data_IF_786071152057
#
_entry.id   IF_786071152057
#
_cell.length_a   1.000
_cell.length_b   1.000
_cell.length_c   1.000
_cell.angle_alpha   90.00
_cell.angle_beta   90.00
_cell.angle_gamma   90.00
#
_symmetry.space_group_name_H-M   'P 1'
#
loop_
_entity.id
_entity.type
_entity.pdbx_description
1 polymer ?
#
# COMPACT_ATOMS: atom_id res chain seq x y z
N UNK A 1 3.27 3.25 5.74
CA UNK A 1 4.19 1.75 4.99
C UNK A 1 4.54 2.35 3.60
N UNK A 2 5.35 3.53 3.79
CA UNK A 2 5.78 3.37 2.16
C UNK A 2 7.31 3.21 1.94
N UNK A 3 7.35 2.14 1.01
CA UNK A 3 8.84 1.65 0.71
C UNK A 3 9.45 2.79 0.39
N UNK A 4 10.74 2.93 1.04
CA UNK A 4 11.80 3.97 0.79
C UNK A 4 11.81 4.89 2.01
N UNK A 5 10.26 5.30 2.57
CA UNK A 5 10.43 5.98 3.81
C UNK A 5 10.17 5.36 5.24
N UNK A 6 10.02 3.85 4.97
CA UNK A 6 10.06 2.87 6.30
C UNK A 6 11.25 2.06 6.32
N UNK A 7 11.78 2.28 5.86
CA UNK A 7 13.15 1.67 5.60
C UNK A 7 13.85 1.73 6.59
N UNK A 8 14.77 0.90 6.87
CA UNK A 8 15.33 0.28 8.35
C UNK A 8 16.17 1.34 8.98
N UNK A 9 17.18 2.29 8.14
CA UNK A 9 18.07 3.45 8.12
C UNK A 9 17.23 4.50 8.67
N UNK A 10 16.30 4.60 8.45
CA UNK A 10 15.16 6.25 9.24
C UNK A 10 14.78 5.71 10.67
N UNK A 11 15.40 6.61 11.40
CA UNK A 11 15.42 6.53 12.77
C UNK A 11 13.36 6.49 12.81
N UNK A 12 13.08 5.75 13.78
CA UNK A 12 11.48 6.02 14.47
C UNK A 12 11.26 7.52 14.49
N UNK A 13 11.93 8.38 15.31
CA UNK A 13 12.08 9.79 15.64
C UNK A 13 11.78 10.29 14.62
N UNK A 14 12.47 10.62 13.43
CA UNK A 14 11.96 11.13 12.14
C UNK A 14 11.27 10.45 11.11
N UNK A 15 10.73 9.33 11.59
CA UNK A 15 9.14 8.90 11.43
C UNK A 15 7.80 9.71 11.63
N UNK A 16 8.27 9.82 12.92
CA UNK A 16 7.32 10.40 14.09
C UNK A 16 7.44 11.60 12.99
N UNK A 17 8.29 12.68 13.28
CA UNK A 17 8.36 13.67 13.38
C UNK A 17 7.43 13.92 11.48
N UNK A 18 7.79 13.45 10.68
CA UNK A 18 7.55 12.82 9.13
C UNK A 18 5.56 13.08 9.54
N UNK A 19 5.32 12.00 9.77
CA UNK A 19 3.85 11.75 10.28
C UNK A 19 3.11 12.90 10.70
N UNK A 20 3.65 13.44 11.82
CA UNK A 20 3.20 15.39 12.54
C UNK A 20 3.21 16.11 11.54
N UNK A 21 4.27 16.14 10.73
CA UNK A 21 4.35 17.01 9.35
C UNK A 21 2.77 16.70 8.72
N UNK A 22 3.15 15.74 7.90
CA UNK A 22 2.19 15.52 7.04
C UNK A 22 0.72 15.85 7.58
N UNK A 23 0.50 15.05 8.91
CA UNK A 23 -0.44 15.50 9.75
C UNK A 23 -1.33 16.78 9.66
N UNK A 24 -0.50 17.67 10.38
CA UNK A 24 -0.22 19.17 10.53
C UNK A 24 -1.01 20.02 8.99
N UNK A 25 -0.40 19.61 7.99
CA UNK A 25 -0.76 20.03 6.17
C UNK A 25 -1.79 19.81 6.46
N UNK A 26 -2.09 18.59 6.43
CA UNK A 26 -3.62 17.73 5.99
C UNK A 26 -5.06 18.39 6.84
N UNK A 27 -4.30 19.08 8.03
CA UNK A 27 -5.19 19.74 9.12
C UNK A 27 -6.35 20.17 8.09
N UNK A 28 -5.74 21.56 7.51
CA UNK A 28 -6.85 22.64 7.13
C UNK A 28 -7.71 22.39 6.20
N UNK A 29 -7.27 20.97 5.24
CA UNK A 29 -8.18 20.33 4.03
C UNK A 29 -8.93 19.91 4.97
N UNK A 30 -9.11 19.01 5.80
CA UNK A 30 -9.95 18.05 6.82
C UNK A 30 -10.70 19.10 7.78
N UNK A 31 -10.09 19.82 8.33
CA UNK A 31 -10.52 20.59 9.52
C UNK A 31 -12.11 20.38 9.34
N UNK A 32 -13.06 21.23 7.93
CA UNK A 32 -14.34 20.68 7.79
C UNK A 32 -15.16 19.86 7.65
N UNK A 33 -14.31 18.37 7.75
CA UNK A 33 -15.07 17.28 7.77
C UNK A 33 -14.95 16.50 8.81
N UNK A 34 -14.17 16.75 9.74
CA UNK A 34 -13.62 16.41 10.75
C UNK A 34 -15.09 16.28 12.21
N UNK A 35 -15.50 15.15 12.64
CA UNK A 35 -16.17 15.45 13.75
C UNK A 35 -15.92 15.94 15.00
N UNK A 36 -16.95 16.25 15.67
CA UNK A 36 -16.73 16.93 16.75
C UNK A 36 -16.05 15.91 17.91
N UNK A 37 -14.90 16.31 18.91
CA UNK A 37 -14.00 15.89 19.58
C UNK A 37 -14.81 14.80 20.63
N UNK A 38 -14.65 13.79 20.48
CA UNK A 38 -16.07 12.79 21.38
C UNK A 38 -15.20 13.07 22.71
N UNK A 39 -16.62 13.29 23.63
CA UNK A 39 -16.29 13.84 25.55
C UNK A 39 -15.65 12.60 26.15
N UNK A 40 -16.36 11.64 25.87
CA UNK A 40 -15.93 10.60 25.91
C UNK A 40 -15.00 9.36 25.61
N UNK A 41 -14.17 8.93 26.49
CA UNK A 41 -12.92 8.86 26.20
C UNK A 41 -12.71 6.95 25.38
N UNK A 42 -13.64 5.98 25.56
CA UNK A 42 -14.32 4.88 25.05
C UNK A 42 -14.32 5.32 23.61
N UNK A 43 -15.23 6.24 23.28
CA UNK A 43 -15.58 6.80 21.81
C UNK A 43 -14.32 7.69 20.95
N UNK A 44 -13.30 7.98 21.73
CA UNK A 44 -12.20 8.72 21.39
C UNK A 44 -11.18 7.59 21.05
N UNK A 45 -11.07 6.27 22.32
CA UNK A 45 -10.25 4.89 21.67
C UNK A 45 -10.46 4.46 20.43
N UNK A 46 -11.70 4.36 20.34
CA UNK A 46 -12.46 3.51 18.66
C UNK A 46 -12.36 4.39 17.75
N UNK A 47 -12.50 6.01 17.79
CA UNK A 47 -11.79 6.73 16.40
C UNK A 47 -10.57 6.37 16.15
N UNK A 48 -9.58 6.89 17.15
CA UNK A 48 -8.24 6.05 17.18
C UNK A 48 -7.78 4.95 16.40
N UNK A 49 -8.42 4.12 17.42
CA UNK A 49 -8.46 2.54 16.32
C UNK A 49 -8.71 2.33 14.62
N UNK A 50 -9.99 2.85 14.61
CA UNK A 50 -10.45 3.54 12.98
C UNK A 50 -9.42 3.72 12.12
N UNK A 51 -8.97 5.03 12.45
CA UNK A 51 -8.27 5.44 12.48
C UNK A 51 -6.73 4.75 11.72
N UNK A 52 -6.21 4.53 12.79
CA UNK A 52 -4.96 3.62 12.52
C UNK A 52 -5.18 2.33 11.42
N UNK A 53 -6.36 1.88 11.52
CA UNK A 53 -6.78 0.68 10.62
C UNK A 53 -6.81 1.06 9.41
N UNK A 54 -7.85 2.77 8.94
CA UNK A 54 -7.44 2.82 7.80
C UNK A 54 -6.35 2.89 7.22
N UNK A 55 -5.30 3.69 8.26
CA UNK A 55 -3.73 4.22 7.42
C UNK A 55 -2.96 2.87 7.54
N UNK A 56 -3.22 1.82 8.25
CA UNK A 56 -2.58 0.32 7.79
C UNK A 56 -2.94 0.01 6.64
N UNK A 57 -4.81 0.25 6.40
CA UNK A 57 -4.70 -0.86 5.24
C UNK A 57 -4.20 0.46 3.83
N UNK A 58 -4.42 1.23 3.66
CA UNK A 58 -3.95 2.00 3.08
C UNK A 58 -2.50 2.41 2.64
N UNK A 59 -1.17 2.10 3.70
CA UNK A 59 0.02 1.75 3.84
C UNK A 59 0.18 0.40 3.07
N UNK A 60 -0.17 -0.59 3.11
CA UNK A 60 -0.57 -2.09 3.07
C UNK A 60 -0.18 -2.01 1.41
N UNK A 61 -1.12 -1.18 0.81
CA UNK A 61 -1.06 -1.33 -0.93
C UNK A 61 0.73 -1.05 -1.54
N UNK A 62 0.81 0.29 -1.21
CA UNK A 62 2.43 -0.03 -1.86
C UNK A 62 3.17 -0.94 -1.39
N UNK A 63 3.23 -1.58 -0.14
CA UNK A 63 3.87 -2.14 0.54
C UNK A 63 4.17 -3.47 -0.25
N UNK A 64 2.68 -4.30 -0.59
CA UNK A 64 2.19 -5.02 -1.90
C UNK A 64 2.78 -4.90 -3.20
N UNK A 65 3.19 -4.09 -3.29
CA UNK A 65 3.47 -3.81 -4.57
C UNK A 65 5.32 -3.76 -5.04
N UNK A 66 5.89 -3.65 -3.99
CA UNK A 66 6.93 -3.17 -3.41
C UNK A 66 7.59 -4.88 -3.33
N UNK A 67 7.04 -5.76 -2.75
CA UNK A 67 7.09 -6.63 -2.59
C UNK A 67 6.59 -7.98 -3.35
N UNK A 68 5.81 -7.42 -4.30
CA UNK A 68 6.07 -8.32 -5.84
C UNK A 68 7.06 -8.12 -6.80
N UNK A 69 7.39 -6.76 -6.59
CA UNK A 69 9.05 -6.71 -7.34
C UNK A 69 9.97 -7.72 -6.58
N UNK A 70 10.23 -7.71 -5.55
CA UNK A 70 11.29 -8.00 -4.67
C UNK A 70 11.23 -9.75 -5.08
N UNK A 71 10.39 -9.97 -4.83
CA UNK A 71 9.38 -11.60 -5.40
C UNK A 71 9.87 -11.84 -7.23
N UNK A 72 9.58 -10.88 -7.38
CA UNK A 72 9.97 -10.86 -9.01
C UNK A 72 11.28 -10.64 -9.43
N UNK A 73 12.04 -10.03 -9.04
CA UNK A 73 13.13 -9.93 -9.29
C UNK A 73 14.32 -10.71 -8.62
N UNK A 74 13.52 -11.68 -7.40
CA UNK A 74 14.03 -13.03 -6.89
C UNK A 74 14.13 -13.72 -7.48
N UNK A 75 12.79 -14.18 -8.18
CA UNK A 75 12.49 -15.13 -9.40
C UNK A 75 13.51 -15.22 -10.68
N UNK A 76 13.34 -13.74 -11.23
CA UNK A 76 14.59 -13.54 -12.47
C UNK A 76 16.02 -13.96 -11.93
N UNK A 77 16.38 -13.36 -10.74
CA UNK A 77 17.88 -13.90 -10.38
C UNK A 77 18.27 -15.36 -10.15
N UNK A 78 17.26 -16.26 -9.76
CA UNK A 78 17.42 -17.51 -9.65
C UNK A 78 17.25 -18.44 -10.96
N UNK A 79 16.38 -17.76 -11.94
CA UNK A 79 16.34 -18.36 -13.37
C UNK A 79 17.41 -17.85 -14.27
N UNK A 80 18.34 -17.33 -14.27
CA UNK A 80 19.27 -16.35 -14.51
C UNK A 80 20.89 -17.24 -13.91
N UNK A 81 20.35 -18.18 -13.06
CA UNK A 81 21.80 -18.66 -12.25
C UNK A 81 22.40 -17.92 -11.55
N UNK A 82 21.68 -16.93 -11.06
CA UNK A 82 22.42 -15.52 -10.00
C UNK A 82 22.14 -15.73 -8.58
N UNK A 83 22.16 -17.28 -8.40
CA UNK A 83 21.48 -17.87 -6.96
C UNK A 83 22.88 -17.71 -5.58
N UNK A 84 24.28 -17.54 -6.36
CA UNK A 84 25.16 -17.28 -5.11
C UNK A 84 25.22 -15.66 -5.23
N UNK A 85 24.35 -14.60 -5.40
CA UNK A 85 24.32 -13.20 -5.03
C UNK A 85 23.08 -12.50 -4.03
N UNK A 86 23.02 -13.66 -2.87
CA UNK A 86 21.93 -12.69 -2.13
C UNK A 86 23.17 -12.53 -1.22
N UNK A 87 22.79 -11.28 -1.31
CA UNK A 87 22.99 -9.86 -0.51
C UNK A 87 22.35 -9.38 0.72
N UNK A 88 22.55 -9.44 2.15
CA UNK A 88 21.50 -9.04 2.74
C UNK A 88 21.09 -7.47 2.14
N UNK A 89 19.76 -7.33 2.03
CA UNK A 89 19.51 -6.19 1.85
C UNK A 89 18.92 -5.38 2.95
N UNK A 90 19.18 -4.60 3.76
CA UNK A 90 19.12 -3.51 4.63
C UNK A 90 17.96 -2.94 4.84
N UNK A 91 17.07 -2.95 3.53
CA UNK A 91 15.90 -2.29 2.89
C UNK A 91 14.72 -3.25 3.77
N UNK A 92 14.86 -4.12 2.80
CA UNK A 92 13.92 -4.74 3.26
C UNK A 92 14.14 -5.89 4.78
N UNK A 93 15.67 -5.73 5.04
CA UNK A 93 15.94 -6.96 6.55
C UNK A 93 15.88 -8.26 6.44
N UNK A 94 16.69 -8.65 5.04
CA UNK A 94 16.08 -10.13 4.69
C UNK A 94 17.09 -10.13 3.56
N UNK A 95 17.69 -11.42 3.31
CA UNK A 95 18.51 -11.83 2.26
C UNK A 95 17.56 -11.55 0.83
N UNK A 96 18.16 -11.04 -0.12
CA UNK A 96 17.89 -10.85 -1.12
C UNK A 96 18.94 -10.71 -2.16
N UNK A 97 18.17 -10.77 -3.77
CA UNK A 97 19.18 -11.23 -4.77
C UNK A 97 19.80 -9.72 -5.48
N UNK A 98 21.03 -9.42 -5.68
CA UNK A 98 21.72 -7.76 -5.91
C UNK A 98 20.18 -7.48 -7.19
N UNK A 99 19.83 -8.76 -8.19
CA UNK A 99 18.80 -8.17 -9.38
C UNK A 99 17.36 -7.63 -8.55
N UNK A 100 16.92 -8.36 -7.72
CA UNK A 100 16.14 -8.13 -6.54
C UNK A 100 16.03 -6.45 -6.14
N UNK A 101 17.14 -6.28 -5.46
CA UNK A 101 17.93 -4.90 -4.76
C UNK A 101 17.76 -3.95 -6.05
N UNK A 102 18.06 -4.21 -7.67
CA UNK A 102 17.52 -3.57 -8.49
C UNK A 102 16.80 -3.14 -9.06
N UNK A 103 15.46 -4.41 -8.88
CA UNK A 103 14.30 -3.64 -9.18
C UNK A 103 13.57 -2.87 -8.66
N UNK A 104 13.69 -3.29 -6.87
CA UNK A 104 13.30 -2.73 -5.96
C UNK A 104 13.78 -1.26 -6.14
N UNK A 105 14.77 -0.71 -6.54
CA UNK A 105 15.04 0.75 -6.84
C UNK A 105 14.49 0.93 -7.90
N UNK A 106 14.64 0.07 -9.08
CA UNK A 106 14.22 0.57 -10.24
C UNK A 106 12.39 1.22 -10.26
N UNK A 107 11.93 0.38 -9.47
CA UNK A 107 10.52 0.83 -8.83
C UNK A 107 10.57 1.95 -8.04
N UNK A 108 11.44 2.35 -7.58
CA UNK A 108 11.14 3.32 -6.29
C UNK A 108 11.44 4.75 -7.55
N UNK A 109 12.43 4.64 -7.98
CA UNK A 109 12.65 5.82 -9.35
C UNK A 109 11.63 6.14 -10.26
N UNK A 110 10.23 4.83 -10.71
CA UNK A 110 9.02 5.12 -11.66
C UNK A 110 8.03 5.39 -10.11
N UNK A 111 7.99 5.18 -9.19
CA UNK A 111 7.25 5.41 -8.41
C UNK A 111 7.42 7.65 -8.46
N UNK A 112 8.35 7.92 -7.98
CA UNK A 112 8.96 9.41 -8.23
C UNK A 112 8.86 9.66 -9.62
N UNK A 113 9.31 9.39 -10.86
CA UNK A 113 8.92 9.68 -11.89
C UNK A 113 7.64 9.87 -12.39
N UNK A 114 6.85 9.21 -12.05
CA UNK A 114 5.50 9.05 -12.20
C UNK A 114 4.68 9.81 -11.40
N UNK A 115 4.68 10.43 -10.78
CA UNK A 115 4.49 11.34 -9.52
C UNK A 115 3.31 10.07 -8.25
N UNK A 116 3.47 9.48 -8.60
CA UNK A 116 3.07 7.88 -7.81
C UNK A 116 3.02 8.00 -6.40
N UNK A 117 3.46 9.16 -5.57
CA UNK A 117 3.80 9.05 -4.52
C UNK A 117 3.20 10.78 -4.20
N UNK A 118 2.35 11.05 -5.15
CA UNK A 118 2.02 12.08 -5.22
C UNK A 118 0.30 11.92 -5.09
N UNK A 119 -0.07 10.86 -5.75
CA UNK A 119 -1.28 10.02 -6.13
C UNK A 119 -1.78 9.57 -4.77
N UNK A 120 -0.56 8.83 -3.93
CA UNK A 120 -0.76 7.99 -3.18
C UNK A 120 -1.12 9.66 -1.24
N UNK A 121 -0.60 10.23 -1.34
CA UNK A 121 -1.49 11.54 -0.55
C UNK A 121 -2.38 12.11 -0.92
N UNK A 122 -2.79 12.18 -1.87
CA UNK A 122 -4.07 12.49 -2.69
C UNK A 122 -5.22 11.23 -2.27
N UNK A 123 -5.25 10.07 -2.57
CA UNK A 123 -5.90 8.77 -1.89
C UNK A 123 -6.31 8.95 -0.49
N UNK A 124 -5.18 8.90 0.66
CA UNK A 124 -5.28 9.92 1.56
C UNK A 124 -6.27 10.74 2.00
N UNK A 125 -5.75 11.65 1.44
CA UNK A 125 -6.93 13.10 1.42
C UNK A 125 -8.21 12.39 1.33
N UNK A 126 -8.80 11.53 -0.02
CA UNK A 126 -10.09 11.32 -0.85
C UNK A 126 -10.27 10.17 0.43
N UNK A 127 -9.44 9.63 0.96
CA UNK A 127 -10.12 8.29 2.03
C UNK A 127 -11.02 8.76 3.31
N UNK A 128 -10.18 10.03 3.60
CA UNK A 128 -11.58 10.87 4.52
C UNK A 128 -13.31 11.33 4.19
N UNK A 129 -13.14 11.14 2.45
CA UNK A 129 -14.54 11.52 1.84
C UNK A 129 -15.30 9.98 1.75
N UNK A 130 -14.54 8.99 1.71
CA UNK A 130 -14.86 7.47 1.47
C UNK A 130 -15.56 6.96 3.08
N UNK A 131 -14.34 6.77 3.42
CA UNK A 131 -14.55 6.52 5.27
C UNK A 131 -14.68 7.84 6.33
N UNK A 132 -16.04 8.37 6.72
CA UNK A 132 -16.46 9.27 7.62
C UNK A 132 -15.50 8.77 9.10
N UNK A 133 -14.81 9.56 9.31
CA UNK A 133 -14.18 9.60 10.58
C UNK A 133 -15.43 9.98 12.01
N UNK A 134 -15.59 8.79 12.88
CA UNK A 134 -16.25 8.05 13.41
C UNK A 134 -17.59 7.64 12.98
N UNK A 135 -17.74 7.48 12.13
CA UNK A 135 -18.72 6.40 11.57
C UNK A 135 -19.00 4.79 11.65
N UNK A 136 -19.84 3.85 11.31
CA UNK A 136 -20.13 3.08 11.63
C UNK A 136 -19.32 2.12 10.68
N UNK A 137 -17.55 1.89 10.85
CA UNK A 137 -16.98 1.11 9.40
C UNK A 137 -18.03 0.30 8.85
N UNK A 138 -18.08 0.54 7.29
CA UNK A 138 -18.28 0.23 6.50
C UNK A 138 -17.55 -1.56 6.29
N UNK A 139 -17.68 -2.47 7.15
CA UNK A 139 -16.72 -3.56 7.21
C UNK A 139 -17.50 -4.34 5.68
N UNK A 140 -18.50 -3.84 5.66
CA UNK A 140 -19.85 -5.03 4.75
C UNK A 140 -19.31 -4.57 3.48
N UNK A 141 -18.70 -3.36 2.75
CA UNK A 141 -18.48 -2.73 1.48
C UNK A 141 -16.83 -3.29 1.41
N UNK A 142 -16.12 -3.17 2.51
CA UNK A 142 -14.51 -3.41 2.23
C UNK A 142 -14.78 -4.84 1.83
N UNK A 143 -15.30 -6.16 2.90
CA UNK A 143 -15.20 -7.43 2.60
C UNK A 143 -16.32 -7.52 0.62
N UNK A 144 -17.09 -7.18 0.57
CA UNK A 144 -17.53 -6.91 -0.80
C UNK A 144 -16.69 -6.60 -1.83
N UNK A 145 -16.10 -5.20 -1.48
CA UNK A 145 -14.77 -5.13 -2.86
C UNK A 145 -13.97 -5.84 -2.34
N UNK A 146 -13.15 -6.39 -1.22
CA UNK A 146 -12.33 -7.49 -1.54
C UNK A 146 -12.40 -9.12 -2.44
N UNK A 147 -13.95 -9.23 -2.07
CA UNK A 147 -14.48 -10.00 -2.31
C UNK A 147 -14.61 -9.94 -3.77
N UNK A 148 -14.93 -9.21 -4.79
CA UNK A 148 -15.47 -9.10 -5.88
C UNK A 148 -14.16 -8.56 -6.33
N UNK A 149 -12.92 -8.08 -6.63
CA UNK A 149 -12.05 -8.45 -6.99
C UNK A 149 -11.34 -9.66 -6.70
N UNK A 150 -11.54 -9.93 -5.73
CA UNK A 150 -10.41 -11.57 -5.97
C UNK A 150 -11.66 -12.43 -6.84
N UNK A 151 -12.68 -12.40 -7.03
CA UNK A 151 -13.91 -13.06 -8.02
C UNK A 151 -13.46 -12.71 -9.49
N UNK A 152 -12.89 -11.39 -9.50
CA UNK A 152 -13.06 -10.99 -10.51
C UNK A 152 -11.39 -11.57 -11.38
N UNK A 153 -10.55 -11.06 -10.52
CA UNK A 153 -9.38 -11.87 -10.63
C UNK A 153 -9.20 -13.64 -10.94
N UNK A 154 -10.35 -14.31 -10.73
CA UNK A 154 -10.48 -15.82 -10.63
C UNK A 154 -11.42 -16.00 -12.17
N UNK A 155 -12.26 -15.11 -12.17
CA UNK A 155 -13.70 -15.26 -13.11
C UNK A 155 -12.92 -14.84 -14.84
N UNK A 156 -11.61 -14.17 -15.23
CA UNK A 156 -10.98 -13.66 -16.31
C UNK A 156 -10.89 -14.85 -16.79
N UNK A 157 -10.20 -15.98 -16.16
CA UNK A 157 -9.99 -17.40 -16.84
C UNK A 157 -10.96 -18.61 -17.60
N UNK A 158 -12.48 -18.23 -16.53
CA UNK A 158 -13.72 -18.31 -17.27
C UNK A 158 -14.02 -18.58 -18.50
N UNK A 159 -14.00 -16.95 -18.87
CA UNK A 159 -14.43 -16.59 -20.11
C UNK A 159 -13.95 -16.65 -21.51
N UNK A 160 -12.99 -17.64 -21.56
CA UNK A 160 -12.19 -17.74 -22.60
C UNK A 160 -13.72 -17.74 -23.79
N UNK A 161 -13.42 -17.73 -25.03
CA UNK A 161 -14.14 -17.79 -25.62
C UNK A 161 -13.61 -18.75 -26.66
N UNK A 162 -14.33 -19.83 -26.40
CA UNK A 162 -13.99 -20.67 -27.53
C UNK A 162 -14.14 -20.66 -29.01
N UNK A 163 -13.58 -20.18 -29.27
CA UNK A 163 -13.37 -19.58 -31.20
C UNK A 163 -13.24 -20.94 -31.93
N UNK A 164 -14.53 -21.28 -32.21
CA UNK A 164 -14.42 -22.40 -33.16
C UNK A 164 -13.97 -22.10 -34.46
N UNK A 165 -12.56 -22.99 -34.26
CA UNK A 165 -11.92 -23.32 -35.49
C UNK A 165 -12.36 -24.94 -36.17
N UNK A 166 -13.78 -24.96 -36.61
CA UNK A 166 -14.26 -25.42 -38.18
C UNK A 166 -14.77 -25.17 -39.42
N UNK A 167 -13.92 -24.58 -40.15
CA UNK A 167 -14.01 -25.00 -41.52
C UNK A 167 -13.79 -23.94 -42.50
N UNK A 168 -12.87 -25.06 -43.60
CA UNK A 168 -12.45 -24.40 -44.84
C UNK A 168 -12.13 -22.55 -44.96
#
# INVERSE_FOLDING_TARGET
MLPGFSAGYVPVRLRLLLALAISVLLLPTLAPTLPPLPERPDALLLLLLSETLIGLFLGSVPRLLFSALQVAGTFIAFLGGFANALVHDPIADQQSSTVSGFFTTLGLVLVFATDLHLLMLRALADSYAVFNPGGPLPAGDLVMVIARSAADGFGLESSWPHRSWSSA
#
